data_IF_122594893117
#
_entry.id   IF_122594893117
#
_cell.length_a   1.000
_cell.length_b   1.000
_cell.length_c   1.000
_cell.angle_alpha   90.00
_cell.angle_beta   90.00
_cell.angle_gamma   90.00
#
_symmetry.space_group_name_H-M   'P 1'
#
loop_
_entity.id
_entity.type
_entity.pdbx_description
1 polymer ?
#
# COMPACT_ATOMS: atom_id res chain seq x y z
N UNK A 1 -35.16 -13.84 13.80
CA UNK A 1 -33.90 -13.53 14.13
C UNK A 1 -32.71 -13.65 13.62
N UNK A 2 -32.14 -13.23 12.22
CA UNK A 2 -30.90 -13.70 11.65
C UNK A 2 -29.64 -12.53 11.97
N UNK A 3 -28.85 -13.44 13.30
CA UNK A 3 -27.50 -12.56 13.32
C UNK A 3 -26.54 -12.19 12.55
N UNK A 4 -26.83 -10.97 12.15
CA UNK A 4 -25.56 -11.02 11.41
C UNK A 4 -24.23 -11.62 11.97
N UNK A 5 -23.80 -12.48 11.23
CA UNK A 5 -22.27 -13.45 11.24
C UNK A 5 -21.24 -12.10 10.96
N UNK A 6 -20.41 -11.94 11.43
CA UNK A 6 -19.48 -11.24 11.49
C UNK A 6 -19.10 -11.35 10.40
N UNK A 7 -18.48 -9.97 9.29
CA UNK A 7 -18.43 -10.75 7.87
C UNK A 7 -16.51 -11.14 8.36
N UNK A 8 -15.94 -12.36 8.11
CA UNK A 8 -15.08 -12.59 8.22
C UNK A 8 -13.74 -12.29 7.25
N UNK A 9 -13.47 -11.54 7.59
CA UNK A 9 -12.55 -10.78 6.77
C UNK A 9 -11.60 -11.90 6.30
N UNK A 10 -11.78 -11.84 4.75
CA UNK A 10 -10.58 -12.85 4.52
C UNK A 10 -9.08 -12.89 4.79
N UNK A 11 -8.93 -13.96 5.22
CA UNK A 11 -7.56 -14.17 5.92
C UNK A 11 -6.44 -13.07 5.90
N UNK A 12 -5.99 -13.31 4.52
CA UNK A 12 -4.80 -12.00 4.28
C UNK A 12 -5.01 -10.70 5.43
N UNK A 13 -6.02 -10.18 5.32
CA UNK A 13 -6.60 -9.09 5.37
C UNK A 13 -7.15 -8.97 7.12
N UNK A 14 -6.85 -9.76 8.13
CA UNK A 14 -7.40 -10.00 9.26
C UNK A 14 -6.58 -9.40 10.47
N UNK A 15 -7.16 -8.57 11.19
CA UNK A 15 -6.05 -7.65 12.20
C UNK A 15 -4.62 -8.34 12.70
N UNK A 16 -3.74 -8.20 12.63
CA UNK A 16 -2.64 -8.95 13.27
C UNK A 16 -2.86 -8.67 15.31
N UNK A 17 -1.48 -9.39 15.54
CA UNK A 17 -1.49 -9.04 17.29
C UNK A 17 -0.79 -8.03 17.49
N UNK A 18 -0.29 -6.99 16.60
CA UNK A 18 0.75 -6.24 16.88
C UNK A 18 -1.06 -4.76 16.54
N UNK A 19 -1.43 -5.03 15.82
CA UNK A 19 -2.55 -4.32 15.81
C UNK A 19 -3.74 -4.31 16.60
N UNK A 20 -3.99 -5.50 17.32
CA UNK A 20 -5.17 -5.14 18.24
C UNK A 20 -4.50 -4.92 19.40
N UNK A 21 -2.90 -4.76 19.92
CA UNK A 21 -2.34 -4.22 20.85
C UNK A 21 -1.54 -3.10 21.06
N UNK A 22 -1.56 -2.36 19.46
CA UNK A 22 -0.98 -1.10 19.80
C UNK A 22 -1.48 -0.12 18.67
N UNK A 23 -1.49 0.86 19.03
CA UNK A 23 -2.10 2.25 18.00
C UNK A 23 -0.89 2.43 17.38
N UNK A 24 -1.51 2.36 16.15
CA UNK A 24 -1.05 2.28 14.36
C UNK A 24 -1.84 3.16 13.44
N UNK A 25 -0.74 3.43 12.55
CA UNK A 25 -1.22 4.30 11.80
C UNK A 25 -2.09 3.28 10.37
N UNK A 26 -3.39 3.92 10.18
CA UNK A 26 -4.29 3.12 9.65
C UNK A 26 -4.24 2.68 8.33
N UNK A 27 -3.15 3.37 7.29
CA UNK A 27 -2.55 2.73 5.77
C UNK A 27 -1.91 1.57 5.80
N UNK A 28 -1.63 1.05 7.11
CA UNK A 28 -0.70 -0.36 7.37
C UNK A 28 -1.73 -1.65 7.20
N UNK A 29 -3.49 -0.82 7.04
CA UNK A 29 -3.93 -2.08 7.44
C UNK A 29 -4.35 -2.31 5.67
N UNK A 30 -4.17 -2.06 4.66
CA UNK A 30 -4.11 -1.82 3.05
C UNK A 30 -3.17 -3.23 3.06
N UNK A 31 -2.51 -3.48 3.42
CA UNK A 31 -1.17 -4.41 3.25
C UNK A 31 -1.60 -5.81 3.34
N UNK A 32 -1.88 -6.49 2.43
CA UNK A 32 -2.23 -7.96 2.53
C UNK A 32 -1.00 -9.11 2.89
N UNK A 33 -0.34 -8.48 3.85
CA UNK A 33 0.85 -9.16 4.36
C UNK A 33 0.65 -9.03 5.59
N UNK A 34 0.50 -10.24 6.38
CA UNK A 34 0.56 -10.27 7.84
C UNK A 34 1.77 -9.63 8.79
N UNK A 35 2.90 -10.34 7.71
CA UNK A 35 3.81 -10.22 8.38
C UNK A 35 4.60 -9.04 8.38
N UNK A 36 4.69 -8.37 7.16
CA UNK A 36 5.13 -7.23 6.86
C UNK A 36 4.44 -6.00 7.37
N UNK A 37 2.89 -5.86 8.49
CA UNK A 37 2.38 -5.45 9.18
C UNK A 37 3.08 -5.18 10.02
N UNK A 38 3.05 -6.73 11.07
CA UNK A 38 3.57 -6.92 11.95
C UNK A 38 4.74 -6.27 12.52
N UNK A 39 5.90 -6.21 11.53
CA UNK A 39 7.11 -5.37 11.29
C UNK A 39 7.32 -4.17 11.52
N UNK A 40 6.24 -3.49 10.39
CA UNK A 40 5.93 -2.13 10.14
C UNK A 40 5.78 -1.34 11.56
N UNK A 41 4.55 -2.06 12.13
CA UNK A 41 3.76 -1.70 13.46
C UNK A 41 5.15 -1.73 14.58
N UNK A 42 5.78 -2.52 14.91
CA UNK A 42 6.94 -3.19 15.77
C UNK A 42 8.14 -1.51 15.52
N UNK A 43 8.20 -1.50 14.17
CA UNK A 43 8.98 -0.13 13.92
C UNK A 43 8.74 1.18 13.05
N UNK A 44 7.45 1.57 13.98
CA UNK A 44 6.30 2.04 13.16
C UNK A 44 6.78 3.84 14.09
N UNK A 45 8.03 3.77 15.07
CA UNK A 45 8.35 4.90 15.58
C UNK A 45 9.94 5.03 14.66
N UNK A 46 10.84 4.25 14.20
CA UNK A 46 11.46 4.07 13.35
C UNK A 46 12.13 4.49 12.06
N UNK A 47 10.80 4.88 11.21
CA UNK A 47 11.11 4.88 9.98
C UNK A 47 10.05 6.16 9.38
N UNK A 48 10.01 7.21 8.33
CA UNK A 48 9.24 7.69 7.59
C UNK A 48 8.18 7.34 6.80
N UNK A 49 6.81 7.58 7.15
CA UNK A 49 5.77 6.92 6.79
C UNK A 49 5.23 7.49 5.44
N UNK A 50 5.63 8.28 5.39
CA UNK A 50 5.35 9.47 3.95
C UNK A 50 6.15 8.69 3.20
N UNK A 51 7.51 8.95 3.43
CA UNK A 51 8.27 8.07 2.44
C UNK A 51 8.50 6.47 2.00
N UNK A 52 8.09 6.11 3.14
CA UNK A 52 7.29 4.37 2.93
C UNK A 52 6.12 4.47 1.53
N UNK A 53 5.17 5.05 2.34
CA UNK A 53 3.85 5.02 1.69
C UNK A 53 4.42 5.36 -0.58
N UNK A 54 5.18 6.40 -0.50
CA UNK A 54 5.66 7.17 -1.29
C UNK A 54 6.15 5.72 -2.22
N UNK A 55 7.14 4.87 -1.63
CA UNK A 55 8.13 3.96 -2.39
C UNK A 55 7.21 2.90 -2.72
N UNK A 56 6.26 3.07 -1.48
CA UNK A 56 5.14 1.47 -1.63
C UNK A 56 4.65 1.52 -2.99
N UNK A 57 3.99 2.73 -3.43
CA UNK A 57 3.10 3.23 -4.65
C UNK A 57 3.86 2.85 -5.74
N UNK A 58 5.66 3.77 -5.69
CA UNK A 58 6.27 4.27 -6.57
C UNK A 58 5.51 5.21 -6.86
N UNK A 59 6.19 5.54 -8.05
CA UNK A 59 5.85 7.17 -9.07
C UNK A 59 4.35 7.71 -9.03
N UNK A 60 3.52 6.76 -8.91
CA UNK A 60 1.71 6.56 -9.04
C UNK A 60 1.36 8.60 -8.29
N UNK A 61 2.16 9.10 -7.00
CA UNK A 61 2.47 10.63 -6.21
C UNK A 61 2.79 10.97 -7.42
N UNK A 62 4.06 11.00 -8.58
CA UNK A 62 4.35 12.25 -9.26
C UNK A 62 3.17 12.52 -10.36
N UNK A 63 2.29 11.62 -10.45
CA UNK A 63 1.16 11.96 -11.59
C UNK A 63 -0.14 12.19 -10.65
N UNK A 64 -0.01 12.57 -9.36
CA UNK A 64 -1.56 13.58 -8.41
C UNK A 64 -1.03 14.90 -8.84
N UNK A 65 -1.05 15.33 -9.89
CA UNK A 65 -0.99 16.95 -9.96
C UNK A 65 -1.91 16.97 -9.77
N UNK A 66 -2.37 17.78 -8.37
CA UNK A 66 -3.86 18.64 -8.15
C UNK A 66 -3.90 19.73 -8.45
N UNK A 67 -4.16 19.65 -9.83
CA UNK A 67 -4.14 20.84 -11.05
C UNK A 67 -5.83 21.35 -10.01
N UNK A 68 -5.11 22.99 -9.98
CA UNK A 68 -6.78 23.47 -8.78
C UNK A 68 -8.00 23.19 -9.59
N UNK A 69 -9.19 23.34 -9.13
CA UNK A 69 -9.86 22.57 -9.96
C UNK A 69 -10.40 23.86 -11.22
N UNK A 70 -10.49 23.26 -12.47
CA UNK A 70 -10.98 23.75 -13.28
C UNK A 70 -12.26 22.80 -13.60
N UNK A 71 -13.43 23.55 -13.50
CA UNK A 71 -14.60 23.30 -13.20
C UNK A 71 -15.47 22.26 -14.31
N UNK A 72 -15.99 21.26 -13.71
CA UNK A 72 -17.33 20.37 -14.52
C UNK A 72 -16.55 18.87 -14.78
N UNK A 73 -16.04 18.31 -14.38
CA UNK A 73 -16.51 16.59 -14.19
C UNK A 73 -16.70 15.77 -12.95
N UNK A 74 -17.38 14.78 -12.90
CA UNK A 74 -17.18 14.28 -11.57
C UNK A 74 -15.96 13.55 -10.54
N UNK A 75 -16.01 13.68 -9.65
CA UNK A 75 -14.97 12.88 -8.91
C UNK A 75 -15.35 11.45 -8.77
N UNK A 76 -14.87 10.55 -9.93
CA UNK A 76 -14.38 9.36 -9.85
C UNK A 76 -13.22 8.80 -9.77
N UNK A 77 -12.99 8.69 -8.95
CA UNK A 77 -11.24 7.77 -8.56
C UNK A 77 -11.17 6.91 -9.39
N UNK A 78 -11.10 7.15 -10.87
CA UNK A 78 -10.33 6.26 -12.21
C UNK A 78 -8.95 6.15 -11.84
N UNK A 79 -8.48 4.77 -10.89
CA UNK A 79 -6.68 4.78 -11.13
C UNK A 79 -6.84 4.37 -12.96
N UNK A 80 -6.46 5.32 -13.34
CA UNK A 80 -5.59 5.11 -14.68
C UNK A 80 -4.27 4.81 -14.58
N UNK A 81 -3.84 3.85 -14.82
CA UNK A 81 -2.63 3.35 -14.71
C UNK A 81 -1.85 3.24 -16.05
N UNK A 82 -1.98 4.34 -15.92
CA UNK A 82 -1.03 5.02 -17.66
C UNK A 82 0.39 4.93 -17.14
N UNK A 83 1.28 3.78 -17.71
CA UNK A 83 2.25 3.63 -17.92
C UNK A 83 2.99 4.66 -18.45
N UNK A 84 3.72 5.59 -17.82
CA UNK A 84 4.22 6.70 -18.29
C UNK A 84 5.96 6.67 -18.31
N UNK A 85 6.44 6.66 -19.24
CA UNK A 85 7.75 6.62 -19.49
C UNK A 85 8.75 7.60 -19.21
N UNK A 86 9.09 7.44 -17.75
CA UNK A 86 9.89 8.42 -17.29
C UNK A 86 11.45 7.46 -16.27
N UNK A 87 12.06 8.90 -16.93
CA UNK A 87 14.12 8.63 -16.34
C UNK A 87 14.33 7.14 -16.31
N UNK A 88 15.52 6.64 -16.69
CA UNK A 88 15.99 5.43 -16.81
C UNK A 88 17.02 5.53 -15.67
N UNK A 89 17.38 6.17 -14.62
CA UNK A 89 18.32 6.13 -13.85
C UNK A 89 18.27 5.79 -12.25
N UNK A 90 17.23 5.40 -11.93
CA UNK A 90 16.57 5.34 -10.67
C UNK A 90 15.78 3.71 -10.68
N UNK A 91 16.42 2.45 -10.04
CA UNK A 91 15.42 1.53 -10.32
C UNK A 91 13.80 1.68 -9.50
N UNK A 92 12.98 1.36 -10.51
CA UNK A 92 11.77 2.15 -9.97
C UNK A 92 11.29 1.55 -8.43
N UNK A 93 11.38 1.84 -7.64
CA UNK A 93 10.41 1.55 -6.39
C UNK A 93 9.13 1.43 -6.11
N UNK A 94 8.29 0.04 -5.80
CA UNK A 94 7.04 -0.10 -5.68
C UNK A 94 6.42 -1.84 -5.37
N UNK A 95 5.29 -1.75 -5.33
CA UNK A 95 4.83 -2.70 -5.43
C UNK A 95 3.55 -2.69 -6.25
N UNK A 96 3.94 -3.76 -7.24
CA UNK A 96 3.06 -4.27 -8.39
C UNK A 96 2.17 -5.44 -8.15
N UNK A 97 0.87 -5.16 -8.41
CA UNK A 97 -0.13 -6.52 -8.22
C UNK A 97 -0.92 -6.74 -9.55
N UNK A 98 -0.36 -7.97 -9.93
CA UNK A 98 -0.53 -8.91 -10.74
C UNK A 98 -1.82 -9.69 -11.19
N UNK A 99 -2.77 -9.71 -10.14
CA UNK A 99 -4.06 -10.16 -10.03
C UNK A 99 -4.96 -9.60 -8.57
N UNK A 100 -5.39 -10.86 -8.31
CA UNK A 100 -6.80 -10.42 -7.00
C UNK A 100 -5.62 -9.76 -5.48
N UNK A 101 -5.81 -8.24 -5.66
CA UNK A 101 -5.03 -7.86 -4.60
C UNK A 101 -5.20 -8.34 -3.04
N UNK A 102 -6.21 -8.99 -2.61
CA UNK A 102 -6.23 -9.66 -1.37
C UNK A 102 -5.20 -10.83 -0.86
N UNK A 103 -4.45 -11.29 -2.26
CA UNK A 103 -3.26 -12.43 -2.05
C UNK A 103 -2.24 -12.07 -2.61
N UNK A 104 -1.67 -12.20 -1.08
CA UNK A 104 -0.37 -12.00 -1.15
C UNK A 104 0.55 -12.65 -2.44
N UNK A 105 0.46 -13.17 -3.22
CA UNK A 105 0.88 -14.52 -4.18
C UNK A 105 0.60 -13.31 -5.32
N UNK A 106 -0.32 -12.69 -5.29
CA UNK A 106 -0.17 -11.43 -6.35
C UNK A 106 0.58 -10.38 -6.43
N UNK A 107 1.42 -9.78 -5.62
CA UNK A 107 2.06 -8.97 -4.97
C UNK A 107 3.31 -9.47 -5.56
N UNK A 108 4.18 -8.50 -6.15
CA UNK A 108 5.58 -8.35 -6.48
C UNK A 108 6.26 -7.41 -5.92
N UNK A 109 6.99 -7.29 -5.26
CA UNK A 109 8.03 -6.21 -5.20
C UNK A 109 9.16 -5.32 -6.32
N UNK A 110 9.26 -4.25 -6.22
CA UNK A 110 10.68 -4.16 -6.96
C UNK A 110 11.73 -3.88 -6.74
N UNK A 111 12.90 -4.30 -6.97
CA UNK A 111 14.01 -4.24 -6.54
C UNK A 111 14.27 -2.86 -6.00
N UNK A 112 14.09 -1.85 -6.51
CA UNK A 112 14.04 -0.21 -6.18
C UNK A 112 13.42 -0.46 -4.72
N UNK A 113 12.47 -0.91 -4.28
CA UNK A 113 11.62 -1.16 -3.04
C UNK A 113 12.41 -1.89 -2.05
N UNK A 114 12.74 -3.15 -2.04
CA UNK A 114 13.68 -3.83 -1.31
C UNK A 114 15.03 -3.61 -1.13
N UNK A 115 15.87 -2.35 -2.67
CA UNK A 115 16.97 -1.67 -1.84
C UNK A 115 16.94 -1.31 -0.45
N UNK A 116 15.60 -0.43 -0.19
CA UNK A 116 15.16 0.16 0.81
C UNK A 116 14.52 -0.23 1.93
N UNK A 117 13.45 -0.68 1.69
CA UNK A 117 12.71 -1.67 2.53
C UNK A 117 12.83 -2.84 2.69
N UNK A 118 13.92 -4.15 2.55
CA UNK A 118 13.95 -5.32 2.74
C UNK A 118 13.64 -5.62 4.01
N UNK A 119 14.14 -4.88 5.17
CA UNK A 119 13.79 -5.44 6.30
C UNK A 119 12.25 -5.25 6.91
N UNK A 120 11.18 -4.60 6.05
CA UNK A 120 10.06 -4.75 6.48
C UNK A 120 9.18 -5.91 6.41
N UNK A 121 10.17 -6.60 4.71
CA UNK A 121 9.14 -7.81 4.23
C UNK A 121 9.64 -9.38 4.81
#
# INVERSE_FOLDING_TARGET
>A
MVLPTRPSFPGPLAPTQAQMSNTHSSWISLLPFPKMRETLIRWEACFDHTEFVKDLIGNLMDHVHFSAPQSSQRPGLTLKLILSRGSDDEARSGLIVWGEPYRAGSWEATPGFLCKWAWAV
#
